data_IF_039056706851
#
_entry.id   IF_039056706851
#
_cell.length_a   1.000
_cell.length_b   1.000
_cell.length_c   1.000
_cell.angle_alpha   90.00
_cell.angle_beta   90.00
_cell.angle_gamma   90.00
#
_symmetry.space_group_name_H-M   'P 1'
#
loop_
_entity.id
_entity.type
_entity.pdbx_description
1 polymer ?
#
# COMPACT_ATOMS: atom_id res chain seq x y z
N UNK A 1 32.30 9.83 -11.66
CA UNK A 1 32.13 8.62 -11.50
C UNK A 1 30.99 8.33 -10.92
N UNK A 2 29.77 8.63 -11.17
CA UNK A 2 28.42 8.38 -10.74
C UNK A 2 27.62 7.61 -11.80
N UNK A 3 27.60 7.90 -13.11
CA UNK A 3 26.46 7.58 -13.86
C UNK A 3 26.66 5.85 -14.35
N UNK A 4 27.60 4.95 -13.66
CA UNK A 4 27.80 3.90 -14.07
C UNK A 4 27.39 2.99 -12.88
N UNK A 5 27.06 3.27 -11.63
CA UNK A 5 26.30 2.53 -10.46
C UNK A 5 24.89 2.16 -10.90
N UNK A 6 23.85 2.51 -11.38
CA UNK A 6 22.68 3.13 -11.53
C UNK A 6 22.03 1.87 -13.23
N UNK A 7 22.76 0.80 -13.45
CA UNK A 7 22.09 0.51 -15.01
C UNK A 7 20.67 -0.50 -14.76
N UNK A 8 19.55 0.56 -14.97
CA UNK A 8 18.61 -0.41 -14.61
C UNK A 8 17.95 -1.40 -15.75
N UNK A 9 18.90 -1.82 -16.60
CA UNK A 9 19.04 -3.18 -17.29
C UNK A 9 20.16 -4.42 -16.24
N UNK A 10 20.26 -3.91 -15.31
CA UNK A 10 20.94 -5.07 -15.02
C UNK A 10 19.71 -6.26 -14.55
N UNK A 11 20.33 -7.68 -14.70
CA UNK A 11 19.24 -8.93 -13.83
C UNK A 11 18.82 -8.17 -12.75
N UNK A 12 19.53 -8.03 -11.50
CA UNK A 12 19.33 -7.96 -10.34
C UNK A 12 18.31 -6.69 -9.69
N UNK A 13 18.67 -5.86 -10.29
CA UNK A 13 17.88 -4.18 -10.43
C UNK A 13 16.29 -4.47 -10.98
N UNK A 14 16.51 -5.30 -12.43
CA UNK A 14 14.76 -5.60 -12.38
C UNK A 14 14.29 -6.63 -11.88
N UNK A 15 14.71 -7.40 -10.89
CA UNK A 15 14.77 -8.64 -9.84
C UNK A 15 14.14 -7.80 -8.88
N UNK A 16 14.97 -6.95 -8.09
CA UNK A 16 14.81 -6.16 -6.84
C UNK A 16 13.66 -4.91 -7.58
N UNK A 17 13.75 -4.69 -7.82
CA UNK A 17 12.29 -4.03 -8.64
C UNK A 17 10.88 -4.36 -8.38
N UNK A 18 11.01 -5.66 -9.25
CA UNK A 18 9.64 -6.69 -8.82
C UNK A 18 9.11 -7.12 -7.99
N UNK A 19 10.20 -7.61 -7.16
CA UNK A 19 10.37 -7.64 -5.65
C UNK A 19 9.58 -6.69 -4.45
N UNK A 20 9.95 -5.42 -4.73
CA UNK A 20 9.62 -3.92 -4.04
C UNK A 20 7.91 -4.04 -4.40
N UNK A 21 7.85 -4.03 -5.56
CA UNK A 21 6.55 -3.88 -6.32
C UNK A 21 5.14 -4.55 -5.33
N UNK A 22 5.57 -6.29 -5.65
CA UNK A 22 5.37 -7.14 -5.07
C UNK A 22 4.90 -7.41 -3.70
N UNK A 23 5.67 -6.68 -2.85
CA UNK A 23 5.70 -6.79 -1.13
C UNK A 23 4.90 -5.34 -1.43
N UNK A 24 5.34 -3.96 -2.02
CA UNK A 24 5.14 -2.96 -1.76
C UNK A 24 3.18 -2.95 -1.85
N UNK A 25 2.15 -4.17 -2.91
CA UNK A 25 1.39 -4.00 -3.17
C UNK A 25 0.39 -4.88 -2.24
N UNK A 26 1.61 -5.99 -1.65
CA UNK A 26 0.96 -6.71 0.15
C UNK A 26 0.65 -5.06 0.66
N UNK A 27 1.56 -4.64 1.04
CA UNK A 27 1.61 -2.98 1.97
C UNK A 27 0.30 -2.58 1.56
N UNK A 28 -0.21 -2.02 0.22
CA UNK A 28 -1.14 -1.63 0.47
C UNK A 28 -2.44 -2.43 0.85
N UNK A 29 -2.61 -3.55 0.09
CA UNK A 29 -3.84 -4.33 0.08
C UNK A 29 -4.08 -4.26 1.80
N UNK A 30 -2.84 -4.54 2.74
CA UNK A 30 -3.16 -4.21 4.38
C UNK A 30 -3.55 -2.92 4.86
N UNK A 31 -3.23 -2.26 4.63
CA UNK A 31 -3.70 -0.69 4.26
C UNK A 31 -5.01 0.02 4.47
N UNK A 32 -5.24 -0.78 3.27
CA UNK A 32 -6.39 -0.78 2.46
C UNK A 32 -7.55 -1.27 3.44
N UNK A 33 -7.47 -2.87 3.55
CA UNK A 33 -8.19 -3.24 5.17
C UNK A 33 -8.63 -2.74 6.16
N UNK A 34 -7.11 -2.41 6.84
CA UNK A 34 -7.27 -1.36 7.97
C UNK A 34 -8.35 -0.04 8.13
N UNK A 35 -8.02 0.58 6.65
CA UNK A 35 -8.47 2.18 6.81
C UNK A 35 -10.19 2.13 6.97
N UNK A 36 -10.67 0.67 5.71
CA UNK A 36 -11.66 0.48 5.19
C UNK A 36 -12.54 -0.28 6.51
N UNK A 37 -11.58 -0.74 7.48
CA UNK A 37 -12.01 -1.07 8.82
C UNK A 37 -12.72 -0.09 9.67
N UNK A 38 -11.50 1.03 9.71
CA UNK A 38 -11.82 1.91 10.58
C UNK A 38 -13.16 2.87 9.85
N UNK A 39 -12.80 3.04 8.72
CA UNK A 39 -14.12 3.62 8.07
C UNK A 39 -15.42 2.91 8.36
N UNK A 40 -15.94 1.75 8.08
CA UNK A 40 -16.91 1.17 8.54
C UNK A 40 -16.93 1.36 10.57
N UNK A 41 -15.85 1.13 10.98
CA UNK A 41 -16.22 1.06 12.40
C UNK A 41 -16.96 3.13 12.75
N UNK A 42 -16.29 4.33 12.15
CA UNK A 42 -17.05 5.12 12.02
C UNK A 42 -18.70 5.32 11.58
N UNK A 43 -19.09 4.46 10.76
CA UNK A 43 -20.42 4.35 10.98
C UNK A 43 -21.15 3.43 12.02
N UNK A 44 -20.53 2.67 12.78
CA UNK A 44 -20.74 2.00 14.04
C UNK A 44 -20.92 2.87 15.34
N UNK A 45 -19.71 3.63 15.42
CA UNK A 45 -19.59 4.12 16.55
C UNK A 45 -18.24 5.50 16.18
N UNK A 46 -18.80 6.29 15.25
CA UNK A 46 -17.51 7.49 15.02
C UNK A 46 -17.13 8.11 16.90
N UNK A 47 -18.27 8.29 17.39
CA UNK A 47 -17.45 9.07 18.74
C UNK A 47 -16.25 8.14 19.61
N UNK A 48 -16.69 6.92 19.57
CA UNK A 48 -15.95 6.03 20.19
C UNK A 48 -14.46 6.32 19.49
N UNK A 49 -14.28 5.92 17.93
CA UNK A 49 -13.39 6.21 17.13
C UNK A 49 -12.63 7.09 16.55
N UNK A 50 -13.27 8.34 17.18
CA UNK A 50 -12.54 9.78 16.91
C UNK A 50 -12.27 10.15 18.12
N UNK A 51 -12.26 9.36 19.38
CA UNK A 51 -11.63 9.81 20.74
C UNK A 51 -10.32 8.94 20.67
N UNK A 52 -10.22 7.65 19.89
CA UNK A 52 -9.25 6.92 20.31
C UNK A 52 -8.41 7.34 18.70
N UNK A 53 -8.43 8.07 17.77
CA UNK A 53 -7.46 7.64 16.61
C UNK A 53 -7.40 9.34 17.01
N UNK A 54 -8.34 10.69 17.40
CA UNK A 54 -8.38 11.72 17.27
C UNK A 54 -8.66 12.58 15.92
N UNK A 55 -9.06 13.60 15.83
CA UNK A 55 -9.21 14.46 14.50
C UNK A 55 -7.97 14.22 13.14
N UNK A 56 -6.65 14.49 14.50
CA UNK A 56 -5.11 14.45 13.57
C UNK A 56 -5.52 12.91 12.25
N UNK A 57 -5.67 11.89 13.65
CA UNK A 57 -5.80 10.64 12.76
C UNK A 57 -6.21 10.19 11.45
N UNK A 58 -7.90 10.82 11.76
CA UNK A 58 -9.30 10.82 10.91
C UNK A 58 -8.23 11.70 9.57
N UNK A 59 -7.81 12.78 9.40
CA UNK A 59 -7.06 13.82 8.52
C UNK A 59 -5.99 12.52 7.99
N UNK A 60 -5.15 11.93 8.43
CA UNK A 60 -4.07 10.76 7.99
C UNK A 60 -5.14 9.85 6.81
N UNK A 61 -6.18 9.22 8.50
CA UNK A 61 -6.88 8.20 7.23
C UNK A 61 -7.18 8.63 5.88
N UNK A 62 -8.05 9.70 6.19
CA UNK A 62 -8.59 10.09 4.19
C UNK A 62 -7.30 10.39 3.71
N UNK A 63 -5.94 10.88 3.69
CA UNK A 63 -4.89 10.80 2.85
C UNK A 63 -4.07 9.42 2.50
N UNK A 64 -4.27 8.24 3.62
CA UNK A 64 -4.05 7.18 3.01
C UNK A 64 -5.32 6.42 2.26
N UNK A 65 -6.20 6.30 2.35
CA UNK A 65 -7.66 5.98 1.79
C UNK A 65 -7.36 6.00 0.28
N UNK A 66 -7.04 7.68 0.25
CA UNK A 66 -7.12 8.27 -1.27
C UNK A 66 -5.75 7.81 -2.47
N UNK A 67 -4.25 7.46 -1.30
CA UNK A 67 -3.62 6.99 -1.96
C UNK A 67 -3.40 5.45 -2.31
N UNK A 68 -3.67 4.64 -1.28
CA UNK A 68 -4.40 3.86 -1.36
C UNK A 68 -4.92 3.45 -2.98
N UNK A 69 -6.33 3.92 -2.93
CA UNK A 69 -7.37 4.23 -4.23
C UNK A 69 -6.37 4.40 -5.53
N UNK A 70 -5.41 5.27 -5.32
CA UNK A 70 -5.14 5.96 -6.49
C UNK A 70 -3.74 4.92 -7.05
N UNK A 71 -3.10 4.34 -6.09
CA UNK A 71 -2.19 2.89 -6.16
C UNK A 71 -2.70 1.68 -6.67
N UNK A 72 -4.16 1.61 -6.25
CA UNK A 72 -4.85 0.22 -7.16
C UNK A 72 -4.88 0.96 -7.89
N UNK A 73 -5.61 2.01 -8.96
CA UNK A 73 -5.92 2.34 -10.14
C UNK A 73 -4.62 2.21 -11.04
N UNK A 74 -3.28 2.90 -10.49
CA UNK A 74 -1.98 2.95 -11.25
C UNK A 74 -1.33 1.45 -11.39
N UNK A 75 -1.35 0.79 -10.16
CA UNK A 75 -0.74 -0.36 -10.36
C UNK A 75 -1.89 -1.82 -10.27
N UNK A 76 -1.06 -2.62 -11.03
CA UNK A 76 -1.83 -3.87 -10.76
C UNK A 76 -1.74 -4.68 -9.21
N UNK A 77 -2.04 -3.50 -8.10
CA UNK A 77 -2.01 -4.70 -6.42
C UNK A 77 -2.75 -5.81 -6.71
N UNK A 78 -3.57 -6.16 -7.15
CA UNK A 78 -4.03 -7.15 -7.10
C UNK A 78 -3.34 -8.83 -7.69
N UNK A 79 -2.95 -8.18 -8.67
CA UNK A 79 -1.92 -9.26 -9.13
C UNK A 79 -0.49 -9.24 -8.76
N UNK A 80 -0.12 -8.21 -8.41
CA UNK A 80 1.49 -7.90 -8.18
C UNK A 80 1.33 -8.77 -6.50
N UNK A 81 0.00 -8.89 -5.86
CA UNK A 81 0.74 -9.01 -4.34
C UNK A 81 -0.29 -10.98 -4.90
N UNK A 82 -0.85 -10.74 -5.73
CA UNK A 82 -1.04 -12.58 -5.62
C UNK A 82 0.20 -13.76 -6.28
N UNK A 83 0.88 -12.67 -6.93
CA UNK A 83 2.57 -13.82 -6.82
C UNK A 83 3.31 -13.96 -5.88
N UNK A 84 2.82 -12.69 -4.90
CA UNK A 84 3.40 -13.30 -3.47
C UNK A 84 3.08 -14.60 -2.89
N UNK A 85 1.62 -14.65 -2.99
CA UNK A 85 0.95 -15.58 -2.30
C UNK A 85 1.02 -16.81 -2.83
N UNK A 86 1.52 -16.85 -4.28
CA UNK A 86 1.73 -18.35 -5.01
C UNK A 86 3.35 -18.68 -5.22
N UNK A 87 4.09 -17.84 -4.63
CA UNK A 87 5.65 -18.17 -4.31
C UNK A 87 6.52 -17.88 -5.45
N UNK A 88 5.35 -16.53 -6.18
CA UNK A 88 6.64 -16.61 -7.74
C UNK A 88 7.19 -14.92 -7.75
N UNK A 89 7.60 -14.72 -6.55
CA UNK A 89 8.55 -13.26 -6.40
C UNK A 89 9.84 -13.43 -5.27
#
# INVERSE_FOLDING_TARGET
>A
MTDELFNPSEPWYIYMRERVKAYGSVLVLVAYVISGSIAAGMFINGAWILDKIGLVGLIIEIIVINICAVLSLLYDISGNAKKVFEGQV
#
